data_IF_348367218220
#
_entry.id   IF_348367218220
#
_cell.length_a   1.000
_cell.length_b   1.000
_cell.length_c   1.000
_cell.angle_alpha   90.00
_cell.angle_beta   90.00
_cell.angle_gamma   90.00
#
_symmetry.space_group_name_H-M   'P 1'
#
loop_
_entity.id
_entity.type
_entity.pdbx_description
1 polymer ?
#
# COMPACT_ATOMS: atom_id res chain seq x y z
N UNK A 1 -4.25 -77.66 -23.32
CA UNK A 1 -3.23 -76.86 -23.87
C UNK A 1 -4.04 -75.16 -24.01
N UNK A 2 -4.25 -74.33 -22.61
CA UNK A 2 -4.40 -72.98 -22.97
C UNK A 2 -3.38 -71.89 -22.87
N UNK A 3 -3.59 -70.93 -23.78
CA UNK A 3 -2.80 -70.00 -24.11
C UNK A 3 -2.86 -68.83 -23.07
N UNK A 4 -1.46 -67.93 -22.52
CA UNK A 4 -2.53 -66.91 -21.80
C UNK A 4 -2.59 -65.70 -22.55
N UNK A 5 -3.32 -64.82 -21.77
CA UNK A 5 -3.96 -63.66 -22.78
C UNK A 5 -2.95 -62.40 -21.97
N UNK A 6 -2.43 -61.47 -22.57
CA UNK A 6 -1.27 -60.59 -22.06
C UNK A 6 -2.33 -59.37 -22.07
N UNK A 7 -2.03 -59.10 -20.42
CA UNK A 7 -2.20 -57.71 -19.64
C UNK A 7 -1.93 -56.61 -20.45
N UNK A 8 -2.88 -55.74 -20.57
CA UNK A 8 -2.73 -54.38 -21.07
C UNK A 8 -1.94 -53.90 -20.47
N UNK A 9 -0.76 -52.85 -20.74
CA UNK A 9 -0.28 -51.91 -20.11
C UNK A 9 -0.53 -50.18 -20.05
N UNK A 10 -0.86 -49.88 -19.16
CA UNK A 10 -1.52 -48.65 -18.96
C UNK A 10 -0.44 -47.67 -18.86
N UNK A 11 -0.47 -46.99 -20.18
CA UNK A 11 0.96 -45.41 -19.59
C UNK A 11 0.27 -44.73 -18.59
N UNK A 12 1.16 -44.52 -17.81
CA UNK A 12 1.92 -43.60 -16.45
C UNK A 12 1.57 -42.51 -17.35
N UNK A 13 1.08 -41.67 -17.05
CA UNK A 13 0.93 -39.84 -17.12
C UNK A 13 2.32 -39.09 -17.20
N UNK A 14 2.99 -38.62 -17.43
CA UNK A 14 4.32 -38.28 -17.31
C UNK A 14 3.91 -36.79 -16.08
N UNK A 15 4.41 -36.33 -15.27
CA UNK A 15 4.04 -35.41 -14.97
C UNK A 15 4.38 -34.02 -15.60
N UNK A 16 3.68 -32.95 -15.58
CA UNK A 16 3.52 -31.96 -16.34
C UNK A 16 4.67 -30.64 -14.93
N UNK A 17 4.91 -30.16 -15.50
CA UNK A 17 6.24 -29.31 -14.37
C UNK A 17 4.79 -28.21 -13.93
N UNK A 18 4.21 -27.95 -13.01
CA UNK A 18 3.76 -26.49 -12.22
C UNK A 18 4.80 -25.80 -12.01
N UNK A 19 4.17 -24.59 -12.60
CA UNK A 19 5.35 -23.25 -12.27
C UNK A 19 5.11 -22.83 -10.85
N UNK A 20 6.22 -22.47 -9.85
CA UNK A 20 6.46 -22.29 -9.00
C UNK A 20 5.86 -20.75 -8.52
N UNK A 21 5.06 -19.94 -8.22
CA UNK A 21 4.66 -18.77 -8.24
C UNK A 21 4.76 -18.26 -6.19
N UNK A 22 6.05 -17.87 -6.03
CA UNK A 22 5.70 -17.08 -4.60
C UNK A 22 6.50 -15.88 -4.94
N UNK A 23 4.99 -15.11 -4.82
CA UNK A 23 5.66 -13.82 -4.41
C UNK A 23 4.06 -13.15 -3.83
N UNK A 24 3.60 -12.67 -2.82
CA UNK A 24 2.75 -12.13 -2.45
C UNK A 24 2.41 -10.76 -4.40
N UNK A 25 0.96 -11.30 -4.61
CA UNK A 25 0.59 -10.35 -6.17
C UNK A 25 0.42 -9.30 -4.99
N UNK A 26 0.59 -8.13 -5.45
CA UNK A 26 -0.09 -6.67 -4.73
C UNK A 26 -1.11 -6.52 -5.92
N UNK A 27 -2.71 -6.10 -5.18
CA UNK A 27 -3.42 -6.23 -5.99
C UNK A 27 -3.90 -4.64 -6.25
N UNK A 28 -2.87 -3.51 -7.10
CA UNK A 28 -2.93 -2.56 -6.87
C UNK A 28 -3.43 -1.91 -8.21
N UNK A 29 -4.70 -0.87 -7.68
CA UNK A 29 -5.63 -0.28 -8.56
C UNK A 29 -5.06 1.24 -8.65
N UNK A 30 -5.11 1.27 -10.37
CA UNK A 30 -5.14 2.76 -10.80
C UNK A 30 -6.34 2.91 -11.41
N UNK A 31 -7.28 4.67 -11.44
CA UNK A 31 -8.50 4.57 -11.82
C UNK A 31 -8.70 5.22 -13.17
N UNK A 32 -8.64 3.99 -14.58
CA UNK A 32 -8.16 4.53 -15.70
C UNK A 32 -9.46 5.71 -16.15
N UNK A 33 -9.59 6.80 -16.62
CA UNK A 33 -10.38 7.42 -17.48
C UNK A 33 -10.59 6.86 -19.01
N UNK A 34 -11.79 5.94 -18.88
CA UNK A 34 -12.32 5.46 -20.36
C UNK A 34 -13.65 6.12 -20.77
N UNK A 35 -14.43 6.49 -21.54
CA UNK A 35 -15.60 6.64 -22.15
C UNK A 35 -15.78 5.86 -22.24
N UNK A 36 -17.23 5.04 -22.65
CA UNK A 36 -17.93 4.15 -22.92
C UNK A 36 -17.78 3.20 -24.31
N UNK A 37 -17.08 2.16 -24.26
CA UNK A 37 -16.84 1.30 -24.99
C UNK A 37 -16.55 -0.35 -24.52
N UNK A 38 -17.80 -1.00 -25.23
CA UNK A 38 -18.04 -2.80 -24.47
C UNK A 38 -16.25 -3.21 -24.71
N UNK A 39 -15.99 -4.14 -23.64
CA UNK A 39 -14.86 -4.63 -23.48
C UNK A 39 -15.00 -5.92 -23.74
N UNK A 40 -14.25 -5.75 -24.98
CA UNK A 40 -13.42 -7.17 -25.80
C UNK A 40 -12.36 -8.03 -25.70
N UNK A 41 -12.53 -8.93 -24.59
CA UNK A 41 -10.88 -9.50 -24.26
C UNK A 41 -10.28 -9.87 -25.64
N UNK A 42 -8.92 -9.04 -25.87
CA UNK A 42 -7.98 -9.45 -26.66
C UNK A 42 -7.00 -10.33 -25.95
N UNK A 43 -6.23 -11.25 -26.28
CA UNK A 43 -5.12 -12.19 -25.76
C UNK A 43 -3.82 -11.54 -26.25
N UNK A 44 -3.19 -11.31 -25.69
CA UNK A 44 -1.72 -10.42 -26.17
C UNK A 44 -1.13 -12.18 -25.54
N UNK A 45 -0.12 -12.94 -26.70
CA UNK A 45 0.71 -13.84 -25.97
C UNK A 45 2.03 -13.43 -25.74
N UNK A 46 2.69 -13.48 -24.57
CA UNK A 46 3.84 -12.97 -23.96
C UNK A 46 4.65 -14.50 -24.28
N UNK A 47 6.03 -14.42 -25.52
CA UNK A 47 7.09 -15.62 -25.48
C UNK A 47 7.90 -16.24 -24.01
N UNK A 48 7.22 -17.37 -23.49
CA UNK A 48 7.82 -18.08 -22.53
C UNK A 48 9.32 -18.32 -23.01
N UNK A 49 10.33 -17.49 -22.58
CA UNK A 49 11.90 -18.36 -22.35
C UNK A 49 11.78 -19.12 -21.47
N UNK A 50 12.42 -20.46 -21.69
CA UNK A 50 12.75 -21.52 -20.69
C UNK A 50 13.71 -21.33 -20.09
N UNK A 51 14.16 -21.42 -18.87
CA UNK A 51 15.46 -20.87 -18.02
C UNK A 51 15.79 -22.83 -17.26
N UNK A 52 16.76 -23.42 -17.05
CA UNK A 52 16.42 -24.49 -16.07
C UNK A 52 16.28 -23.97 -14.86
N UNK A 53 15.71 -24.49 -13.60
CA UNK A 53 15.77 -24.72 -12.74
C UNK A 53 16.47 -25.92 -11.99
N UNK A 54 17.26 -25.50 -10.79
CA UNK A 54 18.27 -26.85 -10.34
C UNK A 54 17.18 -27.17 -9.19
N UNK A 55 16.81 -28.82 -9.15
CA UNK A 55 16.14 -29.29 -7.87
C UNK A 55 17.37 -29.43 -6.52
N UNK A 56 16.05 -28.90 -5.65
CA UNK A 56 16.44 -29.24 -4.00
C UNK A 56 15.81 -30.38 -3.74
N UNK A 57 15.99 -31.53 -2.87
CA UNK A 57 15.32 -32.84 -2.56
C UNK A 57 14.60 -31.83 -1.14
N UNK A 58 13.45 -32.83 -1.11
CA UNK A 58 12.71 -33.16 0.20
C UNK A 58 13.12 -33.30 1.55
N UNK A 59 13.31 -32.11 2.87
CA UNK A 59 13.20 -32.26 3.85
C UNK A 59 12.70 -31.10 4.46
N UNK A 60 11.97 -31.29 5.51
CA UNK A 60 11.66 -32.19 6.75
C UNK A 60 11.58 -31.20 8.15
N UNK A 61 10.45 -31.29 8.38
CA UNK A 61 9.83 -30.94 10.03
C UNK A 61 10.12 -29.60 10.85
N UNK A 62 9.16 -29.62 11.47
CA UNK A 62 8.64 -28.77 12.32
C UNK A 62 9.86 -27.38 12.88
N UNK A 63 9.64 -26.45 13.55
CA UNK A 63 10.34 -25.52 14.22
C UNK A 63 11.73 -24.72 13.19
N UNK A 64 10.99 -23.00 13.70
CA UNK A 64 11.86 -22.33 13.19
C UNK A 64 12.43 -22.52 11.99
N UNK A 65 12.15 -22.55 10.93
CA UNK A 65 13.01 -22.42 9.25
C UNK A 65 12.61 -21.30 8.71
N UNK A 66 13.19 -20.94 7.42
CA UNK A 66 13.22 -19.50 7.27
C UNK A 66 12.01 -19.28 6.35
N UNK A 67 11.58 -18.16 6.77
CA UNK A 67 10.40 -17.18 5.84
C UNK A 67 10.78 -17.14 4.89
N UNK A 68 9.73 -17.43 3.59
CA UNK A 68 9.99 -17.01 2.41
C UNK A 68 10.48 -15.71 2.35
N UNK A 69 11.77 -15.92 2.89
CA UNK A 69 12.55 -14.31 2.08
C UNK A 69 13.18 -13.98 1.04
N UNK A 70 13.53 -12.85 0.89
CA UNK A 70 14.81 -12.83 -0.76
C UNK A 70 15.69 -13.45 -0.70
N UNK A 71 16.08 -14.31 -2.20
CA UNK A 71 17.18 -14.80 -1.95
C UNK A 71 18.88 -14.69 -0.42
N UNK A 72 18.33 -13.99 0.11
CA UNK A 72 19.41 -13.27 0.87
C UNK A 72 18.94 -13.85 2.30
N UNK A 73 17.34 -13.96 2.75
CA UNK A 73 17.18 -14.24 4.22
C UNK A 73 16.65 -13.11 4.35
N UNK A 74 16.37 -12.26 3.63
CA UNK A 74 15.77 -10.84 4.63
C UNK A 74 14.10 -10.93 4.50
N UNK A 75 13.63 -10.50 5.45
CA UNK A 75 11.78 -10.82 5.25
C UNK A 75 11.60 -9.46 5.06
N UNK A 76 10.85 -9.30 3.66
CA UNK A 76 10.32 -8.36 2.82
C UNK A 76 9.88 -7.60 3.42
N UNK A 77 8.81 -8.19 4.51
CA UNK A 77 7.27 -7.50 4.92
C UNK A 77 8.34 -6.19 6.27
N UNK A 78 9.33 -6.25 6.82
CA UNK A 78 10.14 -5.59 7.53
C UNK A 78 11.26 -4.84 7.09
N UNK A 79 11.16 -4.84 5.11
CA UNK A 79 12.51 -4.33 4.94
C UNK A 79 12.09 -2.72 4.05
N UNK A 80 10.91 -2.21 4.34
CA UNK A 80 10.78 -0.94 3.92
C UNK A 80 11.17 -0.05 4.71
N UNK A 81 11.35 1.45 4.41
CA UNK A 81 11.92 2.53 5.52
C UNK A 81 10.58 2.75 6.49
N UNK A 82 11.25 2.60 7.45
CA UNK A 82 10.84 3.48 8.92
C UNK A 82 10.36 4.67 8.64
N UNK A 83 9.58 4.82 8.50
CA UNK A 83 8.92 6.38 7.51
C UNK A 83 7.92 6.47 9.38
N UNK A 84 7.36 6.17 9.80
CA UNK A 84 6.45 6.22 11.07
C UNK A 84 7.53 6.50 12.14
N UNK A 85 8.57 6.51 12.56
CA UNK A 85 9.58 6.94 13.68
C UNK A 85 10.26 8.37 13.08
N UNK A 86 9.96 8.69 11.77
CA UNK A 86 10.27 10.27 11.51
C UNK A 86 8.72 10.90 11.74
N UNK A 87 8.12 10.50 11.15
CA UNK A 87 6.75 11.15 11.56
C UNK A 87 6.48 11.64 12.67
N UNK A 88 6.91 10.85 13.96
CA UNK A 88 6.19 10.88 14.80
C UNK A 88 6.93 11.29 15.91
N UNK A 89 8.73 11.07 15.76
CA UNK A 89 9.36 12.30 15.94
C UNK A 89 8.97 14.19 15.84
N UNK A 90 8.80 14.06 14.46
CA UNK A 90 8.31 15.59 14.23
C UNK A 90 7.26 15.73 14.56
N UNK A 91 5.88 15.40 14.93
CA UNK A 91 4.95 15.57 15.75
C UNK A 91 5.17 15.67 17.14
N UNK A 92 5.63 15.08 17.85
CA UNK A 92 6.20 15.20 19.23
C UNK A 92 6.83 16.70 19.14
N UNK A 93 7.74 17.04 18.00
CA UNK A 93 8.52 17.97 18.73
C UNK A 93 7.39 19.72 17.55
N UNK A 94 5.83 19.07 17.23
CA UNK A 94 4.90 19.97 16.50
C UNK A 94 5.46 20.96 15.55
N UNK A 95 6.50 19.80 14.92
CA UNK A 95 6.87 19.98 12.88
C UNK A 95 6.14 19.99 11.90
N UNK A 96 4.92 19.33 12.45
CA UNK A 96 4.21 18.82 11.23
C UNK A 96 2.60 19.32 10.76
N UNK A 97 2.29 19.52 9.86
CA UNK A 97 2.97 19.96 8.49
C UNK A 97 3.84 20.78 8.20
N UNK A 98 3.88 21.74 8.68
CA UNK A 98 5.00 22.77 8.62
C UNK A 98 5.97 22.82 8.15
N UNK A 99 6.83 22.78 8.81
CA UNK A 99 8.19 22.10 8.96
C UNK A 99 8.69 20.74 8.50
N UNK A 100 7.78 19.44 8.39
CA UNK A 100 7.72 17.95 8.50
C UNK A 100 6.65 17.49 7.60
N UNK A 101 6.71 17.20 6.20
CA UNK A 101 5.80 16.76 5.84
C UNK A 101 4.30 15.39 6.33
N UNK A 102 3.28 15.80 6.52
CA UNK A 102 2.00 14.49 6.62
C UNK A 102 2.14 13.67 5.60
N UNK A 103 2.56 13.63 4.70
CA UNK A 103 2.73 13.25 3.61
C UNK A 103 3.71 12.94 2.62
N UNK A 104 3.81 12.28 1.66
CA UNK A 104 5.53 11.85 1.33
C UNK A 104 6.18 12.05 1.75
N UNK A 105 6.46 11.33 3.21
CA UNK A 105 7.31 11.75 3.81
C UNK A 105 9.01 11.37 3.32
N UNK A 106 9.99 12.05 2.75
CA UNK A 106 11.08 11.23 2.09
C UNK A 106 11.94 10.26 2.46
N UNK A 107 12.21 8.98 1.40
CA UNK A 107 12.90 8.12 1.86
C UNK A 107 14.19 8.36 2.71
N UNK A 108 14.89 7.41 3.53
CA UNK A 108 16.11 8.34 4.60
C UNK A 108 17.38 7.38 3.48
N UNK A 109 18.23 8.69 3.47
CA UNK A 109 19.19 8.48 2.45
C UNK A 109 20.07 7.46 2.86
N UNK A 110 20.37 6.61 3.95
CA UNK A 110 20.90 5.59 4.13
C UNK A 110 20.50 4.37 3.40
N UNK A 111 19.09 4.70 2.92
CA UNK A 111 18.46 3.35 2.12
C UNK A 111 19.17 3.06 0.48
N UNK A 112 19.67 4.60 0.37
CA UNK A 112 20.42 3.98 -1.05
C UNK A 112 21.68 3.77 -0.91
N UNK A 113 22.17 4.30 0.13
CA UNK A 113 23.77 3.43 -0.07
C UNK A 113 23.89 2.19 -0.49
N UNK A 114 25.14 1.98 -0.93
CA UNK A 114 25.78 0.60 -1.32
C UNK A 114 25.45 -0.35 -0.38
N UNK A 115 25.80 -0.28 0.87
CA UNK A 115 25.89 -1.23 1.74
C UNK A 115 24.90 -1.25 2.72
N UNK A 116 23.48 -0.82 2.31
CA UNK A 116 22.01 -0.79 2.65
C UNK A 116 21.48 -2.46 2.68
N UNK A 117 20.35 -2.50 3.72
CA UNK A 117 20.56 -3.96 3.81
C UNK A 117 18.81 -3.79 2.84
N UNK A 118 18.97 -3.58 2.34
CA UNK A 118 17.66 -3.29 1.30
C UNK A 118 17.68 -4.36 -0.14
N UNK A 119 16.85 -5.46 0.05
CA UNK A 119 16.04 -6.15 -0.71
C UNK A 119 16.16 -5.54 -2.10
N UNK A 120 16.60 -6.09 -3.06
CA UNK A 120 15.89 -5.76 -4.91
C UNK A 120 14.75 -5.85 -5.05
N UNK A 121 13.90 -7.31 -4.22
CA UNK A 121 12.37 -7.08 -4.85
C UNK A 121 11.95 -5.84 -3.86
N UNK A 122 12.27 -5.21 -2.80
CA UNK A 122 11.79 -4.03 -1.79
C UNK A 122 11.98 -2.59 -2.96
N UNK A 123 13.47 -2.61 -3.48
CA UNK A 123 13.65 -1.17 -4.05
C UNK A 123 12.71 -1.86 -5.56
N UNK A 124 12.24 -2.43 -6.26
CA UNK A 124 11.80 -2.51 -7.35
C UNK A 124 9.99 -2.10 -7.07
N UNK A 125 9.70 -2.43 -5.70
CA UNK A 125 8.25 -2.23 -5.71
C UNK A 125 8.67 -0.81 -4.80
N UNK A 126 9.41 -0.23 -4.46
CA UNK A 126 9.37 1.28 -3.73
C UNK A 126 9.51 2.31 -6.03
N UNK A 127 10.27 1.63 -6.34
CA UNK A 127 10.31 2.11 -7.85
C UNK A 127 8.74 2.46 -8.47
N UNK A 128 8.57 0.95 -8.68
CA UNK A 128 7.27 0.99 -9.28
C UNK A 128 6.13 1.15 -8.27
N UNK A 129 5.48 1.65 -6.57
CA UNK A 129 4.86 2.51 -6.05
C UNK A 129 5.03 4.34 -6.53
N UNK A 130 6.61 4.07 -6.92
CA UNK A 130 6.76 6.04 -7.40
C UNK A 130 6.52 6.45 -9.23
N UNK A 131 6.21 5.25 -9.68
CA UNK A 131 5.53 5.00 -11.07
C UNK A 131 4.64 5.80 -11.60
N UNK A 132 3.27 5.14 -10.47
CA UNK A 132 2.28 5.58 -11.22
C UNK A 132 1.48 5.87 -9.53
N UNK A 133 0.60 7.09 -10.02
CA UNK A 133 -0.32 7.43 -8.84
C UNK A 133 -1.36 6.83 -8.37
N UNK A 134 -0.65 5.57 -7.39
CA UNK A 134 -1.85 4.58 -6.87
C UNK A 134 -2.82 5.22 -5.63
N UNK A 135 -3.56 4.99 -5.64
CA UNK A 135 -4.82 5.34 -4.81
C UNK A 135 -5.67 4.38 -3.62
N UNK A 136 -5.36 2.98 -4.19
CA UNK A 136 -5.49 2.04 -3.59
C UNK A 136 -5.25 0.36 -3.75
N UNK A 137 -4.36 -0.36 -2.57
CA UNK A 137 -3.69 -1.14 -2.75
C UNK A 137 -4.08 -2.34 -1.65
N UNK A 138 -4.38 -3.87 -1.91
CA UNK A 138 -4.15 -4.77 -1.12
C UNK A 138 -2.79 -5.68 -1.17
N UNK A 139 -2.13 -6.06 -0.08
CA UNK A 139 -1.31 -7.05 -0.12
C UNK A 139 -1.29 -8.30 0.69
N UNK A 140 -1.14 -9.17 0.14
CA UNK A 140 -1.79 -10.47 0.03
C UNK A 140 -1.62 -11.44 1.15
N UNK A 141 -0.98 -11.93 1.91
CA UNK A 141 -0.47 -12.97 3.61
C UNK A 141 -1.19 -14.15 3.69
N UNK A 142 -1.06 -14.72 4.57
CA UNK A 142 -1.33 -16.19 4.84
C UNK A 142 -0.63 -16.43 6.46
N UNK A 143 -1.50 -17.60 6.78
CA UNK A 143 -1.27 -17.58 8.37
C UNK A 143 -2.36 -17.19 9.36
N UNK A 144 -3.68 -16.40 8.60
CA UNK A 144 -4.24 -16.02 9.90
C UNK A 144 -5.68 -16.01 8.70
N UNK A 145 -6.91 -15.45 9.52
CA UNK A 145 -7.81 -15.13 8.58
C UNK A 145 -8.45 -13.69 9.10
N UNK A 146 -7.72 -12.68 8.61
CA UNK A 146 -8.25 -11.24 8.74
C UNK A 146 -8.16 -10.18 8.31
N UNK A 147 -8.42 -8.87 8.38
CA UNK A 147 -7.89 -8.04 6.87
C UNK A 147 -7.04 -7.21 8.28
N UNK A 148 -5.71 -7.07 8.16
CA UNK A 148 -5.29 -6.08 8.76
C UNK A 148 -5.46 -4.53 8.52
N UNK A 149 -4.83 -3.37 8.72
CA UNK A 149 -5.05 -2.36 8.58
C UNK A 149 -3.88 -0.87 9.18
N UNK A 150 -3.26 -0.25 8.69
CA UNK A 150 -2.48 0.89 9.82
C UNK A 150 -2.63 1.77 10.78
N UNK A 151 -1.88 2.11 11.31
CA UNK A 151 -0.55 1.68 11.29
C UNK A 151 -0.46 0.34 11.85
N UNK A 152 1.00 -0.28 11.28
CA UNK A 152 1.44 -1.87 11.43
C UNK A 152 2.23 -1.70 12.40
N UNK A 153 3.49 -0.43 13.01
CA UNK A 153 4.34 0.00 13.92
C UNK A 153 3.78 0.55 15.27
N UNK A 154 3.49 0.44 16.30
CA UNK A 154 3.05 0.69 17.48
C UNK A 154 3.67 2.38 17.70
N UNK A 155 3.04 3.30 18.05
CA UNK A 155 3.28 4.22 18.08
C UNK A 155 4.37 4.46 19.81
N UNK A 156 4.50 3.96 20.63
CA UNK A 156 5.33 3.41 21.72
C UNK A 156 6.17 2.15 21.66
N UNK A 157 7.64 2.56 21.24
CA UNK A 157 8.44 1.68 20.58
C UNK A 157 8.70 0.14 21.82
N UNK A 158 8.95 0.29 23.00
CA UNK A 158 8.29 -1.10 23.55
C UNK A 158 7.15 -1.70 23.89
N UNK A 159 5.77 -0.90 23.09
CA UNK A 159 4.99 -2.41 23.23
C UNK A 159 5.08 -3.21 22.31
N UNK A 160 4.81 -4.17 22.11
CA UNK A 160 4.53 -5.66 20.84
C UNK A 160 2.97 -5.08 20.67
N UNK A 161 2.18 -4.73 21.28
CA UNK A 161 0.92 -4.48 20.80
C UNK A 161 0.23 -3.16 21.06
N UNK A 162 -0.25 -2.22 20.18
CA UNK A 162 -0.99 -0.52 20.97
C UNK A 162 -1.95 -0.30 19.51
N UNK A 163 -2.95 -0.36 20.12
CA UNK A 163 -4.02 0.44 19.01
C UNK A 163 -3.41 1.56 18.49
N UNK A 164 -2.57 2.29 17.32
CA UNK A 164 -2.16 3.23 16.59
C UNK A 164 -2.70 3.49 15.15
N UNK A 165 -3.78 4.49 15.28
CA UNK A 165 -4.37 4.87 14.20
C UNK A 165 -3.99 5.72 13.21
N UNK A 166 -4.24 5.42 12.04
CA UNK A 166 -3.64 6.66 11.07
C UNK A 166 -4.94 8.12 11.26
N UNK A 167 -4.38 9.49 10.86
CA UNK A 167 -5.38 10.28 10.53
C UNK A 167 -6.68 9.49 9.20
N UNK A 168 -6.59 8.87 8.52
CA UNK A 168 -7.71 8.44 7.93
C UNK A 168 -8.39 6.70 8.60
N UNK A 169 -8.20 6.41 10.14
CA UNK A 169 -8.49 5.40 10.24
C UNK A 169 -9.96 5.21 10.30
N UNK A 170 -10.95 5.88 9.74
CA UNK A 170 -12.30 5.64 9.23
C UNK A 170 -12.27 5.44 8.22
N UNK A 171 -11.43 5.41 7.12
CA UNK A 171 -11.47 5.17 5.84
C UNK A 171 -10.82 3.65 5.74
N UNK A 172 -10.27 3.14 6.84
CA UNK A 172 -8.68 1.88 6.52
C UNK A 172 -9.90 1.17 7.27
N UNK A 173 -10.60 1.40 8.07
CA UNK A 173 -11.91 0.34 9.03
C UNK A 173 -12.80 0.11 7.96
N UNK A 174 -13.18 1.00 7.22
CA UNK A 174 -14.15 0.90 6.21
C UNK A 174 -13.52 0.21 5.19
N UNK A 175 -12.23 0.25 4.74
CA UNK A 175 -11.93 -0.36 3.54
C UNK A 175 -11.39 -2.10 3.99
N UNK A 176 -11.27 -2.26 5.54
CA UNK A 176 -10.97 -3.56 5.97
C UNK A 176 -11.95 -4.26 5.77
N UNK A 177 -13.27 -3.65 6.19
CA UNK A 177 -14.80 -4.38 6.64
C UNK A 177 -15.33 -4.57 5.67
N UNK A 178 -15.29 -3.93 4.39
CA UNK A 178 -15.60 -4.50 2.98
C UNK A 178 -15.00 -6.04 2.72
N UNK A 179 -14.03 -6.26 2.70
CA UNK A 179 -12.92 -7.29 2.17
C UNK A 179 -13.23 -8.49 3.07
N UNK A 180 -13.56 -8.13 4.32
CA UNK A 180 -13.62 -8.80 5.34
C UNK A 180 -15.25 -9.67 5.50
N UNK A 181 -15.93 -8.66 4.96
CA UNK A 181 -17.36 -8.92 5.41
C UNK A 181 -17.92 -9.57 4.33
N UNK A 182 -17.29 -9.51 2.68
CA UNK A 182 -17.40 -10.12 1.67
C UNK A 182 -17.13 -11.23 1.64
N UNK A 183 -16.23 -12.09 2.32
CA UNK A 183 -15.37 -13.31 2.37
C UNK A 183 -16.36 -14.16 3.61
N UNK A 184 -16.77 -15.09 2.77
CA UNK A 184 -17.77 -15.74 3.19
C UNK A 184 -16.95 -16.71 4.26
N UNK A 185 -15.43 -17.17 4.18
CA UNK A 185 -14.91 -18.51 5.16
C UNK A 185 -14.52 -16.88 6.21
N UNK A 186 -13.88 -16.02 6.36
CA UNK A 186 -13.89 -14.49 7.32
C UNK A 186 -15.03 -14.41 8.03
N UNK A 187 -16.23 -14.32 7.02
CA UNK A 187 -17.17 -13.78 8.05
C UNK A 187 -17.98 -14.79 8.49
N UNK A 188 -17.50 -15.83 8.43
CA UNK A 188 -18.72 -16.85 9.06
C UNK A 188 -18.54 -17.37 10.28
N UNK A 189 -19.28 -17.30 11.54
CA UNK A 189 -19.61 -17.55 12.91
C UNK A 189 -19.08 -18.86 12.91
N UNK A 190 -19.05 -20.02 12.20
CA UNK A 190 -18.64 -21.51 12.78
C UNK A 190 -17.27 -21.65 12.06
N UNK A 191 -16.62 -20.55 11.47
CA UNK A 191 -15.54 -20.50 11.48
C UNK A 191 -14.17 -21.34 12.57
N UNK A 192 -13.33 -22.18 12.24
CA UNK A 192 -12.52 -22.19 13.22
C UNK A 192 -11.29 -21.39 13.34
N UNK A 193 -10.74 -21.08 14.72
CA UNK A 193 -9.77 -20.20 14.59
C UNK A 193 -8.30 -21.09 14.08
N UNK A 194 -7.74 -20.19 13.71
CA UNK A 194 -6.54 -20.61 12.98
C UNK A 194 -5.17 -20.96 14.16
N UNK A 195 -5.21 -19.83 14.69
CA UNK A 195 -4.36 -19.75 16.11
C UNK A 195 -5.17 -19.34 17.76
N UNK A 196 -4.33 -18.67 18.19
CA UNK A 196 -5.18 -17.80 19.69
C UNK A 196 -5.93 -16.86 19.59
N UNK A 197 -5.63 -16.06 18.78
CA UNK A 197 -6.58 -15.07 18.57
C UNK A 197 -8.20 -14.82 18.07
N UNK A 198 -9.23 -14.34 18.67
CA UNK A 198 -10.41 -14.25 17.85
C UNK A 198 -10.59 -13.34 17.42
N UNK A 199 -10.81 -13.00 15.63
CA UNK A 199 -10.83 -11.84 15.37
C UNK A 199 -12.05 -11.50 15.10
N UNK A 200 -13.10 -12.50 15.27
CA UNK A 200 -14.81 -12.38 14.90
C UNK A 200 -15.61 -11.00 15.93
N UNK A 201 -14.54 -11.37 17.19
CA UNK A 201 -15.16 -9.80 18.23
C UNK A 201 -14.42 -8.78 18.03
N UNK A 202 -13.97 -8.45 16.89
CA UNK A 202 -13.59 -7.12 15.79
C UNK A 202 -14.23 -7.05 14.63
N UNK A 203 -15.25 -8.27 14.30
CA UNK A 203 -15.34 -8.07 13.25
C UNK A 203 -14.62 -8.57 11.46
N UNK A 204 -13.56 -9.28 12.37
CA UNK A 204 -12.65 -9.87 11.73
C UNK A 204 -11.46 -8.37 10.62
N UNK A 205 -11.50 -7.86 11.47
CA UNK A 205 -10.47 -6.46 11.19
C UNK A 205 -9.83 -6.25 12.19
N UNK A 206 -8.05 -5.56 12.26
CA UNK A 206 -7.53 -5.46 13.04
C UNK A 206 -6.97 -4.20 12.59
N UNK A 207 -6.01 -3.39 13.68
CA UNK A 207 -5.22 -2.79 13.66
C UNK A 207 -3.66 -2.60 13.70
N UNK A 208 -3.01 -2.86 12.53
CA UNK A 208 -1.40 -3.79 12.73
C UNK A 208 -1.08 -3.76 13.86
N UNK A 209 -0.59 -2.69 14.42
CA UNK A 209 0.39 -2.75 15.61
C UNK A 209 -0.75 -3.09 16.91
N UNK A 210 -1.59 -3.29 16.72
CA UNK A 210 -2.65 -3.73 18.18
C UNK A 210 -2.89 -5.39 18.11
N UNK A 211 -2.70 -5.62 16.87
CA UNK A 211 -2.43 -7.27 16.61
C UNK A 211 -0.76 -7.71 16.70
N UNK A 212 0.01 -7.28 16.16
CA UNK A 212 1.76 -7.09 17.03
C UNK A 212 2.26 -5.86 15.60
N UNK A 213 3.32 -4.81 16.63
CA UNK A 213 3.91 -3.82 15.96
C UNK A 213 5.01 -4.81 14.47
N UNK A 214 4.99 -4.21 13.68
CA UNK A 214 5.89 -4.41 12.26
C UNK A 214 6.31 -3.05 11.78
N UNK A 215 7.84 -3.03 12.01
CA UNK A 215 8.57 -1.84 11.68
C UNK A 215 9.11 -1.97 10.61
N UNK A 216 8.59 -1.23 9.47
CA UNK A 216 9.22 -1.20 7.84
C UNK A 216 8.36 -2.21 7.59
N UNK A 217 6.87 -1.78 7.39
CA UNK A 217 5.98 -3.01 6.50
C UNK A 217 6.08 -1.80 5.37
N UNK A 218 5.56 -2.55 4.53
CA UNK A 218 4.80 -1.96 3.01
C UNK A 218 3.67 -1.40 3.00
N UNK A 219 2.98 -1.88 3.93
CA UNK A 219 1.35 -1.00 4.03
C UNK A 219 2.05 0.27 4.39
N UNK A 220 2.67 0.28 5.79
CA UNK A 220 2.82 2.07 6.44
C UNK A 220 3.95 2.94 5.37
N UNK A 221 4.72 2.42 4.74
CA UNK A 221 5.41 2.56 3.43
C UNK A 221 4.37 3.69 2.48
N UNK A 222 3.43 2.59 2.12
CA UNK A 222 2.69 3.01 0.69
C UNK A 222 1.73 4.39 1.54
N UNK A 223 1.09 4.17 2.68
CA UNK A 223 0.11 5.39 3.13
C UNK A 223 1.33 6.59 3.43
N UNK A 224 2.64 6.31 3.80
CA UNK A 224 3.42 7.30 4.29
C UNK A 224 4.11 8.45 3.29
N UNK A 225 4.59 7.67 2.19
CA UNK A 225 5.67 7.89 0.81
C UNK A 225 4.77 8.53 0.01
N UNK A 226 3.33 7.95 -0.12
CA UNK A 226 2.68 7.80 -1.44
C UNK A 226 1.36 8.46 -1.39
N UNK A 227 0.29 8.50 -2.30
CA UNK A 227 -0.91 8.89 -2.12
C UNK A 227 -1.79 7.42 -2.04
N UNK A 228 -0.93 6.37 -1.97
CA UNK A 228 -1.86 5.13 -1.77
C UNK A 228 -2.34 4.33 -0.48
N UNK A 229 -3.83 4.06 -0.73
CA UNK A 229 -3.96 3.51 1.14
C UNK A 229 -3.69 1.80 0.69
N UNK A 230 -2.92 1.40 1.99
CA UNK A 230 -2.46 -0.13 1.59
C UNK A 230 -3.12 -0.96 2.78
N UNK A 231 -3.93 -2.16 2.64
CA UNK A 231 -4.05 -2.70 3.75
C UNK A 231 -3.38 -4.37 3.37
N UNK A 232 -3.39 -4.65 4.88
CA UNK A 232 -2.89 -6.45 4.46
C UNK A 232 -4.46 -7.53 4.94
N UNK A 233 -4.08 -8.02 3.72
CA UNK A 233 -5.27 -9.37 3.75
C UNK A 233 -4.79 -10.99 4.25
N UNK A 234 -4.65 -11.32 5.26
CA UNK A 234 -5.15 -12.64 5.93
C UNK A 234 -5.81 -13.74 5.49
N UNK A 235 -5.15 -14.02 4.20
CA UNK A 235 -6.60 -15.26 3.38
C UNK A 235 -6.70 -16.65 3.78
N UNK A 236 -5.75 -16.89 4.44
CA UNK A 236 -5.89 -18.54 5.02
C UNK A 236 -5.15 -18.61 6.14
N UNK A 237 -5.76 -19.78 7.00
CA UNK A 237 -4.60 -20.27 8.23
C UNK A 237 -3.44 -20.84 7.54
N UNK A 238 -4.06 -21.92 6.59
CA UNK A 238 -2.70 -22.55 6.03
C UNK A 238 -1.90 -21.94 5.07
N UNK A 239 -0.61 -21.34 5.66
CA UNK A 239 0.41 -20.44 4.30
C UNK A 239 0.60 -21.28 3.11
N UNK A 240 0.22 -22.38 2.99
CA UNK A 240 0.61 -23.05 1.74
C UNK A 240 -0.41 -24.26 1.58
N UNK A 241 -1.32 -24.03 1.14
CA UNK A 241 -2.74 -25.00 1.01
C UNK A 241 -2.40 -25.83 -0.33
N UNK A 242 -3.15 -26.83 -0.10
CA UNK A 242 -2.98 -28.00 -0.71
C UNK A 242 -4.08 -27.42 -2.48
N UNK A 243 -3.34 -28.12 -3.40
CA UNK A 243 -3.51 -27.61 -5.06
C UNK A 243 -5.22 -27.61 -4.89
N UNK A 244 -5.81 -28.57 -4.20
CA UNK A 244 -6.80 -29.28 -4.38
C UNK A 244 -8.24 -28.21 -3.69
N UNK A 245 -7.25 -27.30 -2.47
CA UNK A 245 -8.30 -26.10 -1.85
C UNK A 245 -8.32 -24.91 -2.81
N UNK A 246 -7.58 -24.97 -3.56
CA UNK A 246 -7.33 -23.42 -4.53
C UNK A 246 -8.43 -22.93 -4.94
N UNK A 247 -9.54 -23.47 -5.65
CA UNK A 247 -10.82 -23.38 -5.98
C UNK A 247 -11.69 -22.77 -5.06
N UNK A 248 -11.49 -23.45 -3.93
CA UNK A 248 -12.29 -23.08 -2.56
C UNK A 248 -12.03 -21.63 -2.39
N UNK A 249 -10.24 -21.59 -2.43
CA UNK A 249 -9.79 -20.37 -1.57
C UNK A 249 -10.16 -18.96 -2.89
N UNK A 250 -10.31 -19.48 -3.72
CA UNK A 250 -10.84 -18.18 -5.10
C UNK A 250 -12.30 -17.92 -4.89
N UNK A 251 -13.15 -19.24 -4.22
CA UNK A 251 -14.49 -18.77 -4.26
C UNK A 251 -14.67 -18.21 -3.34
N UNK A 252 -13.49 -17.67 -1.33
CA UNK A 252 -13.98 -17.41 -0.42
C UNK A 252 -13.26 -15.91 -0.76
N UNK A 253 -12.31 -15.39 -1.97
CA UNK A 253 -11.69 -14.04 -2.03
C UNK A 253 -12.55 -13.41 -3.19
N UNK A 254 -13.24 -14.38 -3.92
CA UNK A 254 -13.55 -13.24 -5.59
C UNK A 254 -14.22 -11.99 -5.07
N UNK A 255 -15.30 -12.64 -4.58
CA UNK A 255 -16.28 -11.33 -4.49
C UNK A 255 -15.45 -10.37 -3.59
N UNK A 256 -15.05 -10.47 -2.49
CA UNK A 256 -13.88 -9.74 -1.27
C UNK A 256 -13.37 -8.94 -2.27
N UNK A 257 -12.33 -9.53 -3.14
CA UNK A 257 -11.32 -8.66 -4.02
C UNK A 257 -12.34 -7.89 -5.11
N UNK A 258 -13.27 -8.54 -5.88
CA UNK A 258 -13.78 -7.38 -6.75
C UNK A 258 -14.94 -5.96 -5.59
N UNK A 259 -15.09 -6.64 -4.37
CA UNK A 259 -16.13 -5.50 -3.96
C UNK A 259 -14.85 -3.77 -3.12
N UNK A 260 -13.58 -4.82 -2.85
CA UNK A 260 -12.28 -4.17 -2.22
C UNK A 260 -12.15 -3.46 -3.82
N UNK A 261 -11.82 -3.56 -5.33
CA UNK A 261 -11.33 -3.00 -6.09
C UNK A 261 -12.35 -1.90 -6.30
N UNK A 262 -13.74 -2.09 -6.14
CA UNK A 262 -14.45 -1.03 -6.56
C UNK A 262 -14.66 0.38 -5.45
N UNK A 263 -13.76 0.18 -4.15
CA UNK A 263 -13.93 1.06 -3.26
C UNK A 263 -12.84 2.39 -3.99
N UNK A 264 -11.85 1.91 -4.47
CA UNK A 264 -11.00 2.73 -5.61
C UNK A 264 -11.57 4.31 -6.00
N UNK A 265 -13.11 3.58 -6.11
CA UNK A 265 -14.00 4.86 -6.74
C UNK A 265 -14.70 5.40 -5.52
N UNK A 266 -14.65 5.71 -4.15
CA UNK A 266 -15.08 6.16 -3.39
C UNK A 266 -14.69 7.75 -3.26
N UNK A 267 -14.50 8.59 -2.30
CA UNK A 267 -14.40 10.22 -1.76
C UNK A 267 -14.55 10.83 -2.87
N UNK A 268 -13.33 11.50 -3.24
CA UNK A 268 -13.75 12.70 -3.82
C UNK A 268 -12.29 12.50 -5.08
N UNK A 269 -12.66 13.07 -6.38
CA UNK A 269 -11.71 13.31 -7.31
C UNK A 269 -11.69 14.58 -8.41
N UNK A 270 -10.95 15.01 -8.64
CA UNK A 270 -10.56 16.03 -9.33
C UNK A 270 -9.61 16.36 -10.31
N UNK A 271 -9.56 17.69 -10.95
CA UNK A 271 -7.99 18.16 -11.28
C UNK A 271 -8.27 19.44 -10.94
N UNK A 272 -7.02 20.01 -10.44
CA UNK A 272 -6.22 21.15 -10.35
C UNK A 272 -5.46 21.49 -11.33
N UNK A 273 -6.37 23.12 -11.89
CA UNK A 273 -5.72 23.94 -12.60
C UNK A 273 -5.35 24.98 -12.78
N UNK A 274 -3.96 25.58 -13.85
CA UNK A 274 -4.10 27.05 -13.70
C UNK A 274 -5.36 27.57 -14.10
N UNK A 275 -5.25 28.86 -13.62
CA UNK A 275 -6.44 29.51 -14.23
C UNK A 275 -6.87 30.21 -15.74
N UNK A 276 -5.42 30.37 -15.85
CA UNK A 276 -4.76 31.48 -16.82
C UNK A 276 -4.72 30.23 -17.94
N UNK A 277 -4.15 29.36 -18.12
CA UNK A 277 -3.93 28.20 -18.88
C UNK A 277 -4.52 27.22 -19.19
N UNK A 278 -5.20 26.76 -18.14
CA UNK A 278 -6.22 25.23 -18.15
C UNK A 278 -5.59 24.27 -17.80
N UNK A 279 -4.35 24.01 -18.05
CA UNK A 279 -3.41 23.03 -17.80
C UNK A 279 -3.05 22.39 -16.56
N UNK A 280 -3.01 21.41 -16.21
CA UNK A 280 -3.06 20.42 -15.25
C UNK A 280 -2.05 20.89 -13.81
N UNK A 281 -1.65 21.56 -12.69
CA UNK A 281 -0.70 21.36 -12.13
C UNK A 281 0.09 20.34 -11.15
N UNK A 282 0.84 19.90 -11.87
CA UNK A 282 1.63 18.67 -10.77
C UNK A 282 1.93 18.80 -9.45
N UNK A 283 1.67 17.70 -8.82
CA UNK A 283 2.29 17.90 -7.29
C UNK A 283 1.78 19.42 -6.85
N UNK A 284 0.43 19.49 -6.85
CA UNK A 284 -0.80 20.12 -6.16
C UNK A 284 -0.99 19.07 -4.85
N UNK A 285 -1.06 20.02 -4.00
CA UNK A 285 -1.50 19.19 -2.62
C UNK A 285 -2.86 19.54 -2.41
N UNK A 286 -3.57 18.39 -2.09
CA UNK A 286 -4.85 18.60 -1.50
C UNK A 286 -4.95 18.01 -0.16
N UNK A 287 -5.67 18.91 0.89
CA UNK A 287 -5.86 19.00 2.30
C UNK A 287 -7.30 19.10 2.56
N UNK A 288 -7.27 18.00 3.54
CA UNK A 288 -8.96 18.37 3.88
C UNK A 288 -9.12 18.34 5.28
N UNK A 289 -9.92 19.20 5.38
CA UNK A 289 -9.78 19.95 7.19
C UNK A 289 -10.29 18.70 8.07
N UNK A 290 -9.70 19.01 8.96
CA UNK A 290 -9.50 17.86 10.58
C UNK A 290 -8.97 16.25 9.95
N UNK A 291 -8.29 16.15 9.18
CA UNK A 291 -7.93 15.07 8.70
C UNK A 291 -6.16 15.06 8.34
N UNK A 292 -5.25 15.05 9.57
CA UNK A 292 -3.72 15.42 9.18
C UNK A 292 -3.08 14.35 8.10
N UNK A 293 -3.69 13.98 7.03
CA UNK A 293 -2.88 13.52 5.81
C UNK A 293 -3.12 13.93 4.78
N UNK A 294 -2.67 14.32 3.71
CA UNK A 294 -2.65 15.11 2.62
C UNK A 294 -2.35 13.92 1.48
N UNK A 295 -2.98 14.54 -0.09
CA UNK A 295 -2.73 14.26 -0.99
C UNK A 295 -2.02 14.61 -1.98
N UNK A 296 -1.33 14.48 -3.15
CA UNK A 296 -0.96 15.08 -3.96
C UNK A 296 -1.56 14.65 -5.52
N UNK A 297 -1.16 15.45 -6.28
CA UNK A 297 -1.94 15.27 -7.67
C UNK A 297 -1.05 15.04 -8.67
N UNK A 298 -1.30 13.75 -9.44
CA UNK A 298 -0.41 13.01 -10.47
C UNK A 298 0.25 14.43 -11.91
N UNK A 299 0.91 13.73 -12.79
CA UNK A 299 1.30 14.57 -13.36
C UNK A 299 0.61 15.45 -14.53
N UNK A 300 -0.90 15.05 -14.63
CA UNK A 300 -1.43 15.82 -14.99
C UNK A 300 -2.97 16.85 -14.29
N UNK A 301 -2.65 17.22 -13.61
CA UNK A 301 -3.25 17.32 -12.29
C UNK A 301 -4.43 16.95 -11.87
N UNK A 302 -4.74 15.74 -11.68
CA UNK A 302 -5.47 15.02 -11.43
C UNK A 302 -5.19 14.31 -9.85
N UNK A 303 -6.28 14.37 -8.84
CA UNK A 303 -6.19 13.40 -7.98
C UNK A 303 -6.95 12.84 -7.28
N UNK A 304 -7.38 11.88 -6.69
CA UNK A 304 -7.98 10.88 -5.75
C UNK A 304 -7.90 10.84 -4.31
N UNK A 305 -8.86 11.13 -3.77
CA UNK A 305 -8.68 11.22 -2.03
C UNK A 305 -10.10 10.41 -1.71
N UNK A 306 -9.68 9.09 -1.23
CA UNK A 306 -10.78 8.29 -0.13
C UNK A 306 -10.90 8.83 0.88
N UNK A 307 -12.59 8.85 1.27
CA UNK A 307 -12.76 9.66 2.17
C UNK A 307 -14.36 8.62 2.13
N UNK A 308 -15.05 8.92 3.35
CA UNK A 308 -16.13 8.17 3.93
C UNK A 308 -17.37 9.52 3.56
N UNK A 309 -18.42 9.07 3.66
CA UNK A 309 -19.73 9.82 3.01
C UNK A 309 -19.74 11.04 4.19
N UNK A 310 -19.75 12.39 3.77
CA UNK A 310 -19.81 13.34 4.81
C UNK A 310 -19.43 15.05 3.44
N UNK A 311 -19.65 15.87 4.37
CA UNK A 311 -19.16 17.44 4.08
C UNK A 311 -17.59 17.91 4.51
N UNK A 312 -16.92 18.11 3.52
CA UNK A 312 -15.33 18.32 3.81
C UNK A 312 -15.13 19.35 3.30
N UNK A 313 -14.41 20.31 4.19
CA UNK A 313 -14.01 21.73 3.32
C UNK A 313 -12.55 21.16 3.28
N UNK A 314 -12.19 21.54 1.42
CA UNK A 314 -11.28 20.71 0.84
C UNK A 314 -10.27 22.21 0.55
N UNK A 315 -9.26 22.20 0.47
CA UNK A 315 -7.66 23.12 0.12
C UNK A 315 -6.51 22.35 -1.22
N UNK A 316 -7.24 22.63 -1.88
CA UNK A 316 -6.13 22.82 -2.86
C UNK A 316 -5.04 23.74 -2.89
N UNK A 317 -3.89 23.48 -3.06
CA UNK A 317 -2.49 24.81 -3.11
C UNK A 317 -1.41 24.24 -3.58
N UNK A 318 -0.32 25.01 -4.25
CA UNK A 318 0.96 24.52 -5.41
C UNK A 318 1.67 25.67 -5.06
N UNK A 319 3.35 25.33 -5.06
CA UNK A 319 4.24 26.19 -5.43
C UNK A 319 3.58 27.18 -6.20
N UNK A 320 4.15 28.71 -6.09
CA UNK A 320 3.42 29.81 -6.88
C UNK A 320 2.19 30.04 -7.47
N UNK A 321 1.21 29.29 -6.64
CA UNK A 321 -0.18 29.76 -6.90
C UNK A 321 -0.99 30.35 -5.63
N UNK A 322 -1.95 30.76 -5.45
CA UNK A 322 -2.71 30.67 -4.32
C UNK A 322 -3.96 29.78 -4.09
N UNK A 323 -3.77 29.61 -3.17
CA UNK A 323 -4.65 28.50 -2.41
C UNK A 323 -6.16 28.62 -2.65
N UNK A 324 -6.34 27.36 -3.09
CA UNK A 324 -8.07 27.73 -3.22
C UNK A 324 -8.94 26.25 -1.98
N UNK A 325 -9.78 26.90 -1.26
CA UNK A 325 -10.78 26.23 -0.45
C UNK A 325 -12.28 26.29 -1.18
N UNK A 326 -12.80 25.17 -1.11
CA UNK A 326 -14.33 24.84 -1.07
C UNK A 326 -14.62 23.66 -0.52
N UNK A 327 -16.22 23.06 -0.54
CA UNK A 327 -16.43 22.40 0.28
C UNK A 327 -16.78 21.33 -0.88
N UNK A 328 -16.71 19.90 -0.44
CA UNK A 328 -16.68 18.69 -1.47
C UNK A 328 -17.86 18.02 -0.56
N UNK A 329 -18.29 17.69 -0.95
CA UNK A 329 -19.78 16.70 -0.71
C UNK A 329 -19.06 15.12 -1.10
N UNK A 330 -19.13 13.75 -0.04
CA UNK A 330 -19.17 12.77 -0.10
C UNK A 330 -20.41 11.88 0.21
N UNK A 331 -20.73 11.35 -1.15
CA UNK A 331 -21.89 10.73 -0.96
C UNK A 331 -22.15 8.89 -0.48
N UNK A 332 -23.27 8.47 -0.26
CA UNK A 332 -22.69 6.82 0.22
C UNK A 332 -22.59 5.86 -1.25
N UNK A 333 -23.16 6.46 -2.43
CA UNK A 333 -22.98 5.73 -3.69
C UNK A 333 -20.95 5.69 -3.52
N UNK A 334 -20.82 4.66 -4.13
CA UNK A 334 -19.64 4.50 -4.92
C UNK A 334 -18.82 4.82 -5.70
N UNK A 335 -19.52 5.88 -6.18
CA UNK A 335 -18.87 7.00 -7.09
C UNK A 335 -18.03 7.90 -6.85
N UNK A 336 -16.84 8.32 -7.32
CA UNK A 336 -16.17 9.12 -6.78
C UNK A 336 -16.67 10.99 -6.89
N UNK A 337 -17.04 11.70 -6.16
CA UNK A 337 -17.68 12.99 -6.32
C UNK A 337 -16.81 14.03 -7.29
N UNK A 338 -16.92 14.21 -8.13
CA UNK A 338 -15.63 15.25 -8.96
C UNK A 338 -15.68 16.73 -7.76
N UNK A 339 -14.67 17.21 -7.72
CA UNK A 339 -14.08 18.25 -6.81
C UNK A 339 -12.73 18.77 -7.16
N UNK A 340 -12.73 19.89 -8.48
CA UNK A 340 -11.78 20.48 -8.65
C UNK A 340 -11.47 21.78 -8.62
N UNK A 341 -10.45 22.21 -8.77
CA UNK A 341 -9.93 23.66 -8.35
C UNK A 341 -9.41 24.14 -9.32
N UNK A 342 -9.29 25.54 -9.67
CA UNK A 342 -8.37 26.36 -10.36
C UNK A 342 -7.99 27.44 -9.39
N UNK A 343 -6.38 26.97 -9.90
CA UNK A 343 -5.75 28.10 -9.40
C UNK A 343 -5.18 29.41 -9.65
N UNK A 344 -5.14 31.01 -9.46
CA UNK A 344 -4.32 31.76 -9.88
C UNK A 344 -3.32 31.87 -9.53
N UNK A 345 -2.24 32.46 -10.35
CA UNK A 345 -0.65 32.70 -10.01
C UNK A 345 -0.95 33.61 -9.13
N UNK A 346 0.28 33.19 -8.09
CA UNK A 346 0.23 34.29 -6.83
C UNK A 346 1.22 35.59 -7.76
N UNK A 347 0.36 36.81 -7.46
CA UNK A 347 0.90 38.13 -8.39
C UNK A 347 2.27 38.54 -7.42
N UNK A 348 3.56 38.19 -8.56
CA UNK A 348 5.21 38.05 -7.66
C UNK A 348 5.39 39.71 -7.00
N UNK A 349 5.75 39.10 -5.89
CA UNK A 349 7.08 40.62 -5.75
C UNK A 349 7.86 40.18 -6.40
N UNK A 350 8.17 40.85 -7.31
CA UNK A 350 9.29 41.20 -8.39
C UNK A 350 10.83 41.50 -7.45
N UNK A 351 11.21 40.67 -6.82
CA UNK A 351 12.66 41.40 -6.35
C UNK A 351 13.64 40.43 -7.40
N UNK A 352 14.07 41.56 -8.19
CA UNK A 352 15.37 41.07 -9.39
C UNK A 352 16.71 40.49 -8.47
N UNK A 353 16.71 39.20 -7.71
CA UNK A 353 18.22 38.52 -7.11
C UNK A 353 17.98 36.86 -7.10
N UNK A 354 18.01 36.35 -7.96
CA UNK A 354 18.78 35.01 -8.14
C UNK A 354 18.28 34.34 -7.11
N UNK A 355 17.00 33.67 -6.69
CA UNK A 355 17.13 32.80 -6.00
C UNK A 355 17.28 31.49 -6.57
N UNK A 356 18.92 30.99 -6.26
CA UNK A 356 18.77 29.61 -6.48
C UNK A 356 17.24 29.05 -5.26
N UNK A 357 17.55 27.44 -6.82
CA UNK A 357 16.31 26.63 -6.04
C UNK A 357 16.62 26.58 -4.40
N UNK A 358 15.60 26.38 -3.95
CA UNK A 358 15.49 25.97 -2.58
C UNK A 358 15.68 24.55 -2.45
N UNK A 359 17.06 24.38 -1.36
CA UNK A 359 17.00 23.08 -1.14
C UNK A 359 15.89 22.22 -1.40
N UNK A 360 15.69 20.71 -2.28
CA UNK A 360 15.21 19.73 -1.60
C UNK A 360 14.54 19.42 -0.36
N UNK A 361 13.76 19.41 -0.52
CA UNK A 361 12.76 18.95 0.80
C UNK A 361 13.71 17.73 1.28
N UNK A 362 14.12 16.85 0.56
CA UNK A 362 15.21 16.10 1.17
C UNK A 362 16.86 16.41 1.09
N UNK A 363 17.49 17.26 1.14
CA UNK A 363 18.11 17.69 0.89
C UNK A 363 18.18 18.64 2.08
N UNK A 364 17.33 19.42 2.66
CA UNK A 364 16.65 20.10 3.84
C UNK A 364 16.32 19.44 4.97
N UNK A 365 15.90 18.00 4.91
CA UNK A 365 15.82 17.16 6.00
C UNK A 365 17.01 16.67 6.14
N UNK A 366 18.04 16.22 5.22
CA UNK A 366 19.70 15.53 5.53
C UNK A 366 20.20 16.96 6.04
N UNK A 367 20.05 17.91 6.03
CA UNK A 367 20.87 18.77 6.17
C UNK A 367 20.35 19.33 7.84
N UNK A 368 19.21 19.11 8.52
CA UNK A 368 18.62 19.11 9.62
C UNK A 368 19.04 17.57 10.54
N UNK A 369 19.44 16.41 9.78
CA UNK A 369 19.90 15.31 10.05
C UNK A 369 21.50 15.47 10.92
N UNK A 370 21.55 16.14 9.65
CA UNK A 370 23.81 16.55 9.93
C UNK A 370 23.82 17.22 11.05
N UNK A 371 22.79 18.35 11.21
CA UNK A 371 22.97 18.94 12.57
C UNK A 371 22.72 18.75 13.78
N UNK A 372 21.89 17.54 14.18
CA UNK A 372 21.07 16.82 15.05
C UNK A 372 22.70 15.55 15.56
N UNK A 373 23.46 15.21 14.64
CA UNK A 373 24.47 14.33 14.23
C UNK A 373 25.58 15.14 14.96
N UNK A 374 25.71 16.31 14.60
CA UNK A 374 26.83 16.77 14.91
C UNK A 374 26.27 17.53 16.60
N UNK A 375 25.17 17.84 16.78
CA UNK A 375 25.46 17.92 18.13
C UNK A 375 25.41 17.26 19.17
N UNK A 376 25.43 16.04 18.48
CA UNK A 376 25.87 14.63 19.59
C UNK A 376 26.98 14.33 19.69
N UNK A 377 27.60 14.53 18.83
CA UNK A 377 28.75 14.19 18.77
C UNK A 377 30.01 15.20 19.32
N UNK A 378 29.70 16.36 20.30
CA UNK A 378 30.76 17.26 20.73
C UNK A 378 29.76 17.10 22.11
N UNK A 379 29.67 15.99 22.56
CA UNK A 379 29.41 15.79 24.65
C UNK A 379 30.35 14.71 24.70
N UNK A 380 31.37 14.33 23.76
CA UNK A 380 32.40 13.54 24.05
C UNK A 380 33.61 13.44 24.35
#
# INVERSE_FOLDING_TARGET
MSIPVPIPVIPVPIPVPIPVIPMPIPVILVPIPVPAVPITLIPVPIPVTTVPVPRFPAAGWMGHGPMPGSPRGIDLNHNFADLNTALWDAEDNDLVPHEFPNHYIPIPEYYTFANATVAPETRAVIAWMQCYPFVLSANLHGGELVVTYPFDMSRTYWKAQELTPTPDDGVFRWLATVYATANPAMASAERRRCHYDDFTRYGNIINGANWHTVAGSMNDFSYLHTNCFEITVELSCDKFPHASELPAEWENNRESLLLFMEQVHRGIKGVVRDSDTELGIPNAIISVDGINHDVRTASDGDYWRLLNPGEYEVTARAEGYEAATQPCRVYFENVPTPCSFRLERARGRHRPGRTRPGPDPALRLQRLRLRRLRAHGRGQ
#
